data_IF_689294334298
#
_entry.id   IF_689294334298
#
_cell.length_a   1.000
_cell.length_b   1.000
_cell.length_c   1.000
_cell.angle_alpha   90.00
_cell.angle_beta   90.00
_cell.angle_gamma   90.00
#
_symmetry.space_group_name_H-M   'P 1'
#
loop_
_entity.id
_entity.type
_entity.pdbx_description
1 polymer ?
#
# COMPACT_ATOMS: atom_id res chain seq x y z
N UNK A 1 -5.61 -19.27 3.72
CA UNK A 1 -4.67 -17.62 4.13
C UNK A 1 -5.07 -16.71 2.49
N UNK A 2 -5.09 -15.54 3.14
CA UNK A 2 -5.14 -14.56 1.85
C UNK A 2 -3.67 -14.09 2.19
N UNK A 3 -3.22 -13.69 1.12
CA UNK A 3 -1.92 -12.71 0.79
C UNK A 3 -1.55 -12.26 -0.07
N UNK A 4 -1.35 -10.83 0.67
CA UNK A 4 -0.89 -9.63 -0.29
C UNK A 4 0.28 -9.38 -0.78
N UNK A 5 0.59 -9.09 -1.97
CA UNK A 5 1.73 -9.27 -2.55
C UNK A 5 1.85 -7.98 -3.41
N UNK A 6 3.00 -7.06 -2.73
CA UNK A 6 3.03 -6.09 -3.13
C UNK A 6 3.54 -5.86 -4.79
N UNK A 7 3.42 -4.79 -5.65
CA UNK A 7 3.11 -5.11 -7.16
C UNK A 7 4.61 -5.28 -7.55
N UNK A 8 5.78 -5.02 -7.32
CA UNK A 8 6.84 -5.47 -7.62
C UNK A 8 7.19 -6.86 -7.20
N UNK A 9 6.51 -7.31 -6.49
CA UNK A 9 7.15 -9.43 -6.62
C UNK A 9 6.17 -9.61 -7.94
N UNK A 10 5.10 -9.01 -8.33
CA UNK A 10 4.38 -9.52 -9.57
C UNK A 10 5.04 -9.20 -10.87
N UNK A 11 6.03 -8.20 -10.92
CA UNK A 11 6.61 -7.44 -11.79
C UNK A 11 8.25 -8.87 -12.06
N UNK A 12 8.45 -9.23 -10.63
CA UNK A 12 9.37 -10.25 -10.68
C UNK A 12 9.39 -11.70 -11.39
N UNK A 13 7.65 -12.06 -10.85
CA UNK A 13 7.03 -13.36 -11.49
C UNK A 13 6.82 -13.43 -12.66
N UNK A 14 6.64 -12.50 -13.35
CA UNK A 14 6.41 -11.90 -14.57
C UNK A 14 7.87 -11.66 -15.38
N UNK A 15 9.64 -11.51 -15.07
CA UNK A 15 10.21 -11.19 -15.64
C UNK A 15 10.85 -12.38 -15.15
N UNK A 16 10.74 -13.43 -14.68
CA UNK A 16 11.15 -14.29 -14.60
C UNK A 16 12.76 -14.37 -13.60
N UNK A 17 12.65 -12.89 -12.73
CA UNK A 17 13.79 -12.72 -12.17
C UNK A 17 14.19 -13.46 -11.07
N UNK A 18 13.02 -13.91 -9.84
CA UNK A 18 12.98 -14.53 -9.12
C UNK A 18 12.20 -16.09 -9.01
N UNK A 19 12.54 -16.97 -9.20
CA UNK A 19 12.35 -17.95 -9.91
C UNK A 19 12.13 -18.87 -8.28
N UNK A 20 12.22 -19.00 -7.16
CA UNK A 20 12.14 -19.13 -6.01
C UNK A 20 10.83 -18.51 -5.53
N UNK A 21 10.64 -16.96 -5.94
CA UNK A 21 9.49 -16.30 -5.18
C UNK A 21 8.12 -17.12 -6.53
N UNK A 22 8.41 -17.37 -7.58
CA UNK A 22 7.60 -18.07 -8.70
C UNK A 22 6.88 -19.46 -8.38
N UNK A 23 8.20 -20.50 -7.78
CA UNK A 23 8.50 -21.39 -7.06
C UNK A 23 6.85 -21.43 -6.08
N UNK A 24 7.43 -20.58 -5.01
CA UNK A 24 6.88 -20.72 -3.76
C UNK A 24 5.24 -20.16 -3.65
N UNK A 25 4.79 -19.11 -4.94
CA UNK A 25 3.39 -18.50 -5.13
C UNK A 25 3.12 -19.91 -5.60
N UNK A 26 3.41 -20.52 -6.69
CA UNK A 26 2.65 -21.55 -7.50
C UNK A 26 1.88 -22.56 -6.40
N UNK A 27 3.49 -23.30 -5.67
CA UNK A 27 2.94 -23.84 -4.06
C UNK A 27 1.99 -23.62 -3.73
N UNK A 28 1.81 -22.43 -3.56
CA UNK A 28 0.46 -21.98 -2.82
C UNK A 28 -0.26 -22.05 -2.77
N UNK A 29 -0.51 -21.45 -4.49
CA UNK A 29 -2.19 -21.33 -4.73
C UNK A 29 -2.78 -22.42 -4.96
N UNK A 30 -3.09 -23.13 -4.71
CA UNK A 30 -4.10 -24.55 -4.33
C UNK A 30 -4.51 -23.98 -2.70
N UNK A 31 -4.13 -23.35 -1.91
CA UNK A 31 -4.85 -23.66 -0.78
C UNK A 31 -5.27 -21.93 -0.05
N UNK A 32 -4.15 -20.93 -0.78
CA UNK A 32 -4.05 -19.55 -0.35
C UNK A 32 -4.68 -18.81 -1.68
N UNK A 33 -4.98 -17.49 -1.16
CA UNK A 33 -5.27 -16.44 -2.02
C UNK A 33 -4.38 -15.71 -2.13
N UNK A 34 -4.33 -15.22 -3.51
CA UNK A 34 -2.85 -13.93 -3.47
C UNK A 34 -3.91 -12.88 -4.20
N UNK A 35 -4.77 -12.15 -3.62
CA UNK A 35 -6.08 -11.16 -3.88
C UNK A 35 -5.20 -10.39 -4.60
N UNK A 36 -5.70 -9.35 -6.19
CA UNK A 36 -5.08 -8.07 -6.16
C UNK A 36 -5.86 -7.24 -5.44
N UNK A 37 -5.27 -6.06 -6.02
CA UNK A 37 -6.44 -4.59 -5.76
C UNK A 37 -6.61 -3.75 -6.62
N UNK A 38 -7.24 -2.70 -6.92
CA UNK A 38 -7.23 -1.09 -7.73
C UNK A 38 -5.58 -0.52 -7.58
N UNK A 39 -4.84 -1.04 -6.78
CA UNK A 39 -3.58 -0.13 -6.59
C UNK A 39 -2.45 -1.07 -7.60
N UNK A 40 -2.42 -2.41 -7.64
CA UNK A 40 -1.86 -3.02 -8.77
C UNK A 40 -2.29 -2.41 -10.28
N UNK A 41 -3.52 -2.57 -10.63
CA UNK A 41 -3.81 -2.04 -11.91
C UNK A 41 -3.60 -0.07 -12.06
N UNK A 42 -3.46 0.48 -11.10
CA UNK A 42 -2.89 1.81 -11.20
C UNK A 42 -1.22 2.34 -11.57
N UNK A 43 -0.34 0.89 -10.92
CA UNK A 43 0.81 0.89 -11.29
C UNK A 43 1.14 0.67 -12.47
N UNK A 44 0.22 -0.63 -13.37
CA UNK A 44 -0.04 -0.78 -14.68
C UNK A 44 -0.37 0.22 -15.63
N UNK A 45 -1.25 1.01 -15.04
CA UNK A 45 -1.93 2.31 -15.68
C UNK A 45 -0.48 3.21 -16.03
N UNK A 46 -0.27 3.60 -15.05
CA UNK A 46 0.71 4.25 -15.01
C UNK A 46 2.16 3.81 -16.16
N UNK A 47 2.50 2.68 -16.05
CA UNK A 47 3.28 2.57 -17.16
C UNK A 47 2.87 2.57 -18.78
N UNK A 48 1.69 2.43 -18.77
CA UNK A 48 0.85 2.98 -20.17
C UNK A 48 1.00 4.38 -20.36
N UNK A 49 0.67 5.49 -19.37
CA UNK A 49 0.23 6.84 -19.39
C UNK A 49 1.80 7.13 -19.59
N UNK A 50 2.45 6.52 -18.64
CA UNK A 50 3.49 8.42 -18.71
C UNK A 50 5.38 7.69 -19.45
N UNK A 51 5.11 6.67 -20.40
CA UNK A 51 6.22 6.04 -21.37
C UNK A 51 6.18 6.63 -22.74
N UNK A 52 6.60 7.87 -22.90
CA UNK A 52 6.40 8.60 -24.13
C UNK A 52 7.54 8.27 -25.28
N UNK A 53 8.63 7.46 -25.06
CA UNK A 53 9.56 6.91 -25.98
C UNK A 53 9.09 5.67 -26.07
N UNK A 54 7.86 4.88 -26.18
CA UNK A 54 7.37 3.76 -26.83
C UNK A 54 6.27 3.80 -27.42
N UNK A 55 5.90 3.21 -28.17
CA UNK A 55 4.86 3.24 -29.05
C UNK A 55 3.56 2.80 -28.19
N UNK A 56 2.49 3.28 -28.17
CA UNK A 56 1.02 2.93 -27.59
C UNK A 56 0.61 1.97 -27.60
N UNK A 57 0.86 1.38 -28.79
CA UNK A 57 0.35 -0.60 -28.86
C UNK A 57 1.22 -1.50 -28.23
N UNK A 58 2.82 -1.01 -28.14
CA UNK A 58 3.91 -2.08 -27.37
C UNK A 58 3.53 -1.62 -25.99
N UNK A 59 3.05 -0.53 -25.47
CA UNK A 59 2.98 -0.44 -24.00
C UNK A 59 1.35 -1.16 -23.41
N UNK A 60 0.23 -1.67 -24.46
CA UNK A 60 -0.80 -1.80 -24.06
C UNK A 60 -0.70 -3.03 -24.03
N UNK A 61 0.15 -3.90 -24.92
CA UNK A 61 0.50 -5.27 -25.12
C UNK A 61 1.16 -5.07 -23.94
N UNK A 62 2.01 -4.87 -23.59
CA UNK A 62 3.19 -4.99 -22.23
C UNK A 62 1.98 -4.65 -21.02
N UNK A 63 1.29 -3.76 -20.93
CA UNK A 63 -0.09 -4.06 -19.93
C UNK A 63 -0.78 -5.21 -20.14
N UNK A 64 -1.29 -5.59 -20.67
CA UNK A 64 -2.15 -6.79 -21.11
C UNK A 64 -1.63 -8.35 -20.71
N UNK A 65 -0.35 -8.22 -21.31
CA UNK A 65 0.25 -9.42 -20.35
C UNK A 65 0.73 -9.38 -18.40
N UNK A 66 0.84 -8.00 -18.32
CA UNK A 66 0.89 -7.89 -16.95
C UNK A 66 -0.17 -8.11 -15.97
N UNK A 67 -1.46 -7.39 -16.92
CA UNK A 67 -3.07 -7.97 -16.36
C UNK A 67 -2.89 -9.45 -16.21
N UNK A 68 -2.74 -10.29 -17.42
CA UNK A 68 -3.08 -11.72 -17.26
C UNK A 68 -2.33 -12.10 -16.70
N UNK A 69 -1.33 -11.79 -15.33
CA UNK A 69 -0.40 -12.86 -15.06
C UNK A 69 -0.80 -12.41 -13.62
N UNK A 70 -1.53 -10.82 -13.10
CA UNK A 70 -2.45 -10.60 -12.24
C UNK A 70 -3.84 -11.22 -11.98
N UNK A 71 -4.35 -11.97 -13.29
CA UNK A 71 -5.04 -12.70 -13.12
C UNK A 71 -5.27 -14.21 -12.80
N UNK A 72 -3.90 -14.65 -13.32
CA UNK A 72 -3.83 -16.14 -13.27
C UNK A 72 -3.10 -16.07 -11.81
N UNK A 73 -2.43 -15.27 -11.13
CA UNK A 73 -2.06 -15.38 -9.80
C UNK A 73 -3.46 -15.19 -8.60
N UNK A 74 -3.95 -14.02 -8.76
CA UNK A 74 -5.06 -14.02 -7.66
C UNK A 74 -6.08 -14.67 -8.45
N UNK A 75 -6.11 -15.54 -9.73
CA UNK A 75 -7.65 -16.73 -9.91
C UNK A 75 -9.04 -15.44 -9.92
N UNK A 76 -8.73 -13.91 -10.60
CA UNK A 76 -9.25 -12.73 -10.22
C UNK A 76 -9.92 -12.12 -9.17
N UNK A 77 -9.67 -12.51 -7.97
CA UNK A 77 -9.98 -11.98 -6.38
C UNK A 77 -9.02 -11.03 -6.35
N UNK A 78 -10.62 -9.77 -6.18
CA UNK A 78 -9.88 -8.59 -5.85
C UNK A 78 -10.04 -8.00 -4.28
N UNK A 79 -9.34 -7.25 -3.83
CA UNK A 79 -9.58 -6.57 -2.73
C UNK A 79 -10.59 -5.40 -2.75
N UNK A 80 -11.63 -5.38 -2.89
CA UNK A 80 -12.48 -4.35 -3.47
C UNK A 80 -12.81 -3.06 -2.41
N UNK A 81 -12.63 -1.74 -2.38
CA UNK A 81 -13.30 -0.34 -1.42
C UNK A 81 -14.38 -0.48 -1.23
N UNK A 82 -15.31 -0.41 -0.39
CA UNK A 82 -16.57 -0.38 -0.16
C UNK A 82 -16.76 0.77 0.40
N UNK A 83 -17.37 1.82 -0.30
CA UNK A 83 -18.26 3.29 0.15
C UNK A 83 -18.65 3.34 1.71
N UNK A 84 -19.45 2.58 1.98
CA UNK A 84 -20.22 2.51 2.81
C UNK A 84 -19.63 1.37 4.29
N UNK A 85 -18.92 0.88 3.38
CA UNK A 85 -18.62 -0.61 4.89
C UNK A 85 -16.94 -1.20 4.99
N UNK A 86 -16.89 -2.31 5.15
CA UNK A 86 -15.28 -2.68 5.21
C UNK A 86 -15.17 -3.19 3.76
N UNK A 87 -13.67 -3.14 3.35
CA UNK A 87 -12.74 -3.86 2.24
C UNK A 87 -13.61 -5.44 2.19
N UNK A 88 -13.78 -5.88 1.19
CA UNK A 88 -14.63 -7.08 0.66
C UNK A 88 -13.88 -8.09 -0.10
N UNK A 89 -13.20 -8.89 -0.35
CA UNK A 89 -12.95 -9.83 -1.34
C UNK A 89 -14.82 -9.91 -2.41
N UNK A 90 -14.08 -9.80 -3.65
CA UNK A 90 -14.73 -9.60 -4.83
C UNK A 90 -14.50 -10.29 -5.87
N UNK A 91 -15.09 -11.13 -6.81
CA UNK A 91 -14.60 -11.50 -8.00
C UNK A 91 -14.57 -10.78 -8.94
N UNK A 92 -13.62 -10.14 -9.62
CA UNK A 92 -13.56 -9.22 -10.93
C UNK A 92 -12.29 -9.93 -11.78
N UNK A 93 -12.78 -9.76 -13.13
CA UNK A 93 -11.35 -9.83 -14.01
C UNK A 93 -10.13 -8.29 -13.57
N UNK A 94 -8.96 -8.47 -13.82
CA UNK A 94 -8.13 -7.32 -13.39
C UNK A 94 -8.14 -6.77 -14.78
N UNK A 95 -8.52 -7.12 -15.87
CA UNK A 95 -8.79 -5.90 -16.54
C UNK A 95 -9.86 -5.02 -16.71
N UNK A 96 -11.24 -5.56 -16.07
CA UNK A 96 -12.43 -4.73 -15.72
C UNK A 96 -11.97 -3.43 -14.52
N UNK A 97 -11.41 -4.01 -13.41
CA UNK A 97 -10.58 -2.74 -12.93
C UNK A 97 -9.68 -1.98 -13.39
N UNK A 98 -8.70 -2.72 -14.12
CA UNK A 98 -8.12 -1.56 -15.04
C UNK A 98 -8.62 -0.43 -16.33
N UNK A 99 -9.58 -1.61 -16.53
CA UNK A 99 -10.66 -0.02 -17.28
C UNK A 99 -11.24 0.90 -16.92
N UNK A 100 -11.53 0.76 -15.18
CA UNK A 100 -12.03 1.84 -14.07
C UNK A 100 -10.92 2.94 -13.57
N UNK A 101 -9.65 1.69 -13.42
CA UNK A 101 -8.64 2.71 -13.01
C UNK A 101 -8.51 3.70 -14.44
N UNK A 102 -8.13 3.47 -15.68
CA UNK A 102 -7.47 4.23 -17.14
C UNK A 102 -8.94 5.23 -17.10
N UNK A 103 -9.96 5.18 -16.74
CA UNK A 103 -11.21 6.09 -16.56
C UNK A 103 -11.15 6.89 -16.31
N UNK A 104 -10.55 6.94 -14.80
CA UNK A 104 -10.48 8.12 -13.68
C UNK A 104 -8.93 8.41 -14.05
N UNK A 105 -7.72 7.81 -14.62
CA UNK A 105 -6.41 8.51 -14.33
C UNK A 105 -6.21 10.13 -14.55
N UNK A 106 -7.04 10.65 -15.13
CA UNK A 106 -6.97 12.17 -15.21
C UNK A 106 -6.93 13.40 -14.04
N UNK A 107 -7.25 12.19 -12.66
CA UNK A 107 -7.35 12.60 -11.63
C UNK A 107 -5.78 12.72 -10.69
N UNK A 108 -4.69 11.27 -11.39
CA UNK A 108 -3.66 11.18 -10.61
C UNK A 108 -2.97 12.25 -10.58
N UNK A 109 -2.70 12.86 -11.82
CA UNK A 109 -1.83 13.76 -11.71
C UNK A 109 -1.64 15.07 -10.45
N UNK A 110 -2.81 15.54 -10.10
CA UNK A 110 -3.58 16.66 -8.99
C UNK A 110 -2.65 15.80 -7.69
N UNK A 111 -3.43 14.11 -7.57
CA UNK A 111 -2.94 13.69 -6.20
C UNK A 111 -1.38 13.48 -6.12
N UNK A 112 -0.33 13.08 -7.32
CA UNK A 112 0.76 13.00 -7.71
C UNK A 112 1.77 14.61 -7.06
N UNK A 113 1.12 15.60 -7.70
CA UNK A 113 1.66 16.99 -7.25
C UNK A 113 1.56 17.10 -5.98
N UNK A 114 0.22 16.73 -5.10
CA UNK A 114 -0.29 17.08 -3.62
C UNK A 114 1.46 15.93 -3.07
N UNK A 115 1.51 14.66 -3.34
CA UNK A 115 2.14 14.10 -2.91
C UNK A 115 3.86 14.81 -2.76
N UNK A 116 4.11 14.99 -4.11
CA UNK A 116 5.44 15.82 -4.03
C UNK A 116 5.97 17.09 -3.24
N UNK A 117 4.64 17.98 -3.10
CA UNK A 117 4.23 19.19 -2.58
C UNK A 117 4.48 18.83 -0.37
N UNK A 118 4.03 17.74 -0.47
CA UNK A 118 3.89 17.32 1.11
C UNK A 118 5.23 16.88 1.64
N UNK A 119 6.01 15.84 0.65
CA UNK A 119 7.06 15.61 0.58
C UNK A 119 8.55 16.53 0.88
N UNK A 120 8.15 17.45 0.18
CA UNK A 120 8.83 18.87 -0.03
C UNK A 120 8.84 19.45 1.45
N UNK A 121 7.90 19.52 1.47
CA UNK A 121 7.25 20.26 2.53
C UNK A 121 7.64 19.85 3.70
N UNK A 122 7.84 18.31 3.87
CA UNK A 122 8.67 17.63 5.22
C UNK A 122 9.88 17.92 5.31
N UNK A 123 10.49 17.43 4.13
CA UNK A 123 11.90 17.93 3.76
C UNK A 123 12.18 18.71 4.03
N UNK A 124 12.06 20.18 4.37
CA UNK A 124 12.28 21.64 4.60
C UNK A 124 12.91 21.21 6.26
N UNK A 125 12.12 20.86 7.15
CA UNK A 125 12.50 20.67 8.06
C UNK A 125 13.16 19.83 8.77
N UNK A 126 14.24 19.24 7.85
CA UNK A 126 15.35 17.98 7.61
C UNK A 126 15.99 17.88 6.25
N UNK A 127 16.48 19.02 6.13
CA UNK A 127 17.17 19.33 5.11
C UNK A 127 18.82 18.25 5.04
N UNK A 128 19.12 18.12 6.05
CA UNK A 128 20.71 17.45 5.88
C UNK A 128 20.35 16.18 6.40
N UNK A 129 19.11 15.86 6.77
CA UNK A 129 19.16 14.15 6.90
C UNK A 129 19.19 13.89 8.44
N UNK A 130 19.61 14.72 9.50
CA UNK A 130 19.65 14.55 11.10
C UNK A 130 18.18 14.24 11.51
N UNK A 131 17.38 14.55 11.51
CA UNK A 131 16.64 14.15 11.90
C UNK A 131 16.06 12.40 11.54
N UNK A 132 16.16 12.36 9.96
CA UNK A 132 15.84 11.02 9.69
C UNK A 132 16.88 10.06 9.87
N UNK A 133 18.20 10.56 10.09
CA UNK A 133 19.61 9.68 10.90
C UNK A 133 19.16 9.04 12.25
N UNK A 134 18.53 9.60 12.55
CA UNK A 134 17.84 9.57 14.53
C UNK A 134 16.55 8.58 14.38
N UNK A 135 15.61 9.25 13.72
CA UNK A 135 14.66 8.32 13.60
C UNK A 135 14.30 7.30 13.16
N UNK A 136 15.28 6.98 11.75
CA UNK A 136 14.75 6.05 11.21
C UNK A 136 15.89 4.41 11.85
N UNK A 137 16.56 4.89 12.70
CA UNK A 137 17.29 3.59 13.81
C UNK A 137 15.89 3.34 14.71
N UNK A 138 14.91 4.12 15.08
CA UNK A 138 13.95 3.65 15.62
C UNK A 138 13.06 1.95 15.52
N UNK A 139 12.83 1.33 16.63
CA UNK A 139 12.08 0.50 16.56
C UNK A 139 11.08 0.43 15.79
N UNK A 140 10.28 -0.87 15.04
CA UNK A 140 8.71 -0.69 14.89
C UNK A 140 8.01 -0.19 15.64
N UNK A 141 7.60 -0.81 16.89
CA UNK A 141 7.35 -0.43 18.06
C UNK A 141 7.22 1.18 18.60
N UNK A 142 7.90 2.38 17.83
CA UNK A 142 7.66 3.70 18.55
C UNK A 142 6.65 4.10 19.08
N UNK A 143 5.35 4.10 17.85
CA UNK A 143 4.62 4.89 18.15
C UNK A 143 3.58 4.38 18.77
N UNK A 144 4.06 3.48 19.47
CA UNK A 144 3.34 2.92 20.93
C UNK A 144 4.16 3.73 21.77
N UNK A 145 5.06 4.44 22.23
CA UNK A 145 6.12 5.22 23.03
C UNK A 145 4.88 6.47 23.33
N UNK A 146 5.10 7.30 24.35
CA UNK A 146 4.49 8.34 24.66
C UNK A 146 4.42 9.41 23.87
N UNK A 147 5.22 9.80 23.07
CA UNK A 147 5.36 11.20 22.81
C UNK A 147 5.00 10.76 21.13
N UNK A 148 4.97 9.44 20.75
CA UNK A 148 5.16 9.76 19.20
C UNK A 148 3.78 9.39 18.32
N UNK A 149 3.30 8.22 19.34
CA UNK A 149 1.91 7.88 19.49
C UNK A 149 1.06 8.76 19.69
N UNK A 150 1.16 9.81 20.78
CA UNK A 150 0.03 10.99 21.03
C UNK A 150 0.25 12.01 19.99
N UNK A 151 1.32 11.98 18.96
CA UNK A 151 1.52 13.64 18.55
C UNK A 151 0.50 12.34 16.93
N UNK A 152 0.70 10.87 16.38
CA UNK A 152 -0.40 10.72 15.88
C UNK A 152 -1.56 10.70 16.12
N UNK A 153 -1.92 10.67 17.29
CA UNK A 153 -3.33 10.68 17.70
C UNK A 153 -3.99 11.84 17.71
N UNK A 154 -3.19 13.62 18.25
CA UNK A 154 -3.45 14.17 17.74
C UNK A 154 -3.50 14.72 16.45
N UNK A 155 -2.32 14.28 15.31
CA UNK A 155 -2.76 14.46 14.00
C UNK A 155 -4.29 14.05 13.33
N UNK A 156 -4.44 12.65 13.73
CA UNK A 156 -5.64 11.94 13.55
C UNK A 156 -7.05 12.51 13.72
N UNK A 157 -6.94 13.15 14.75
CA UNK A 157 -8.09 14.06 16.11
C UNK A 157 -8.39 15.52 14.68
N UNK A 158 -7.15 16.03 14.63
CA UNK A 158 -7.25 16.98 14.16
C UNK A 158 -7.59 17.25 12.88
N UNK A 159 -7.74 16.41 12.18
CA UNK A 159 -8.03 15.73 10.76
C UNK A 159 -9.32 16.04 10.56
N UNK A 160 -9.66 17.34 9.86
CA UNK A 160 -11.54 17.43 9.14
C UNK A 160 -11.90 16.28 8.77
N UNK A 161 -11.54 15.80 7.24
CA UNK A 161 -11.96 14.94 7.05
C UNK A 161 -12.13 13.51 7.58
N UNK A 162 -11.18 13.29 8.46
CA UNK A 162 -11.20 11.79 9.05
C UNK A 162 -12.40 11.99 10.57
N UNK A 163 -12.29 13.31 10.73
CA UNK A 163 -13.28 13.10 12.05
C UNK A 163 -14.67 13.27 11.69
N UNK A 164 -14.76 13.86 9.96
CA UNK A 164 -16.17 13.66 9.49
C UNK A 164 -16.31 12.24 9.61
N UNK A 165 -15.56 11.43 8.81
CA UNK A 165 -15.74 10.01 8.38
C UNK A 165 -16.05 9.08 9.56
N UNK A 166 -15.46 9.56 10.91
CA UNK A 166 -14.97 8.43 12.04
C UNK A 166 -16.70 9.32 12.52
N UNK A 167 -17.12 10.43 12.59
CA UNK A 167 -18.57 10.61 13.31
C UNK A 167 -19.44 9.49 12.38
N UNK A 168 -19.40 9.89 10.81
CA UNK A 168 -20.56 9.65 10.52
C UNK A 168 -20.98 7.96 10.22
N UNK A 169 -19.52 7.16 10.69
CA UNK A 169 -20.05 5.55 10.91
C UNK A 169 -20.13 5.06 12.31
N UNK A 170 -19.63 6.33 13.84
CA UNK A 170 -20.07 6.10 14.65
C UNK A 170 -18.37 5.77 15.49
N UNK A 171 -17.31 5.64 14.78
CA UNK A 171 -15.96 5.68 14.97
C UNK A 171 -15.82 6.37 16.34
N UNK A 172 -15.01 5.92 17.48
CA UNK A 172 -14.84 6.47 18.68
C UNK A 172 -13.76 6.08 19.30
N UNK A 173 -12.44 4.86 19.05
CA UNK A 173 -11.65 5.15 19.47
C UNK A 173 -10.73 4.58 17.86
N UNK A 174 -9.83 4.78 17.86
CA UNK A 174 -8.50 4.84 16.70
C UNK A 174 -7.85 3.14 16.41
N UNK A 175 -8.78 2.23 17.28
CA UNK A 175 -7.90 1.27 17.33
C UNK A 175 -8.94 0.23 15.88
N UNK A 176 -7.98 -1.13 15.96
CA UNK A 176 -8.14 -2.02 14.31
C UNK A 176 -9.96 -2.11 14.27
N UNK A 177 -10.59 -2.95 15.12
CA UNK A 177 -11.97 -3.49 14.76
C UNK A 177 -12.73 -1.93 14.67
N UNK A 178 -12.34 -1.02 15.02
CA UNK A 178 -13.16 0.29 14.86
C UNK A 178 -13.26 0.86 13.64
N UNK A 179 -11.79 1.21 12.84
CA UNK A 179 -11.09 1.91 11.53
C UNK A 179 -11.55 0.76 10.39
N UNK A 180 -11.76 -0.50 11.14
CA UNK A 180 -11.56 -1.45 9.76
C UNK A 180 -13.13 -1.70 9.28
N UNK A 181 -14.20 -1.52 10.23
CA UNK A 181 -15.35 -1.60 10.00
C UNK A 181 -15.56 -0.82 8.69
N UNK A 182 -15.10 0.66 8.39
CA UNK A 182 -15.16 0.87 7.09
C UNK A 182 -14.13 1.46 5.98
N UNK A 183 -14.14 1.41 5.21
CA UNK A 183 -12.97 1.50 4.06
C UNK A 183 -12.73 2.72 4.10
N UNK A 184 -13.43 3.91 4.25
CA UNK A 184 -13.48 5.33 4.09
C UNK A 184 -12.38 5.79 4.87
N UNK A 185 -12.87 5.04 6.32
CA UNK A 185 -12.32 5.49 7.88
C UNK A 185 -10.51 4.62 7.60
N UNK A 186 -10.34 3.55 7.35
CA UNK A 186 -9.42 2.91 7.56
C UNK A 186 -8.20 3.40 6.60
N UNK A 187 -8.47 3.79 5.14
CA UNK A 187 -7.78 4.65 3.82
C UNK A 187 -7.39 5.39 4.73
N UNK A 188 -8.61 6.55 5.50
CA UNK A 188 -7.55 7.66 6.14
C UNK A 188 -7.14 7.48 7.08
N UNK A 189 -7.29 6.77 8.00
CA UNK A 189 -6.10 6.38 9.03
C UNK A 189 -4.94 5.91 8.82
N UNK A 190 -4.95 5.20 7.52
CA UNK A 190 -3.63 4.71 7.10
C UNK A 190 -2.72 5.63 6.75
N UNK A 191 -3.35 6.59 5.62
CA UNK A 191 -3.01 7.22 5.02
C UNK A 191 -2.15 8.77 6.18
N UNK A 192 -2.95 8.87 7.16
CA UNK A 192 -2.51 10.09 8.05
C UNK A 192 -1.00 9.29 9.07
N UNK A 193 -1.34 8.30 9.32
CA UNK A 193 -0.43 7.45 9.72
C UNK A 193 1.13 7.36 8.66
N UNK A 194 0.77 6.94 7.36
CA UNK A 194 2.19 6.87 6.65
C UNK A 194 2.67 8.33 6.55
N UNK A 195 1.42 9.08 6.64
CA UNK A 195 2.29 11.24 6.23
C UNK A 195 2.79 11.72 7.63
N UNK A 196 2.00 10.86 9.02
CA UNK A 196 3.05 10.89 10.10
C UNK A 196 4.62 10.52 9.51
N UNK A 197 5.01 9.08 9.35
CA UNK A 197 5.98 9.09 9.74
C UNK A 197 6.70 9.73 8.58
N UNK A 198 6.52 10.25 7.43
CA UNK A 198 7.65 11.22 6.97
C UNK A 198 7.66 12.29 7.19
N UNK A 199 6.78 13.15 7.87
CA UNK A 199 6.82 14.12 8.59
C UNK A 199 7.64 14.12 9.65
N UNK A 200 7.80 12.67 10.76
CA UNK A 200 8.66 12.54 11.89
C UNK A 200 9.98 11.91 10.75
N UNK A 201 10.51 11.98 9.81
CA UNK A 201 11.35 11.37 9.15
C UNK A 201 11.75 10.42 9.90
N UNK A 202 10.68 9.18 9.77
CA UNK A 202 10.70 7.79 9.99
C UNK A 202 11.00 6.97 8.52
N UNK A 203 12.26 6.89 8.34
CA UNK A 203 12.14 6.34 6.97
C UNK A 203 11.76 7.02 5.84
N UNK A 204 12.13 8.25 5.75
CA UNK A 204 10.96 9.06 4.76
C UNK A 204 11.57 8.69 3.46
N UNK A 205 11.11 8.94 2.26
CA UNK A 205 11.26 8.75 0.82
C UNK A 205 11.81 10.08 -0.09
N UNK A 206 12.54 10.04 -0.75
CA UNK A 206 12.83 10.74 -1.66
C UNK A 206 11.63 11.42 -2.65
N UNK A 207 11.94 12.90 -2.48
CA UNK A 207 10.38 13.56 -3.19
C UNK A 207 10.50 13.35 -4.72
N UNK A 208 11.61 12.83 -5.44
CA UNK A 208 11.66 12.19 -6.60
C UNK A 208 10.57 10.72 -7.16
N UNK A 209 10.25 10.33 -5.53
CA UNK A 209 9.83 9.08 -5.72
C UNK A 209 8.55 8.88 -4.82
N UNK A 210 7.86 10.57 -5.08
CA UNK A 210 6.34 10.60 -4.87
C UNK A 210 5.37 9.85 -5.09
N UNK A 211 5.19 9.22 -6.77
CA UNK A 211 4.48 8.56 -7.08
C UNK A 211 4.36 7.27 -6.37
N UNK A 212 5.66 6.67 -6.68
CA UNK A 212 6.19 5.43 -5.93
C UNK A 212 5.48 5.33 -4.44
N UNK A 213 5.58 6.03 -3.59
CA UNK A 213 4.97 6.15 -2.18
C UNK A 213 3.70 5.88 -2.19
N UNK A 214 3.23 6.97 -3.21
CA UNK A 214 1.37 7.39 -3.41
C UNK A 214 0.59 5.49 -3.48
N UNK A 215 1.46 5.07 -4.37
CA UNK A 215 1.43 3.42 -4.73
C UNK A 215 1.68 2.63 -3.30
N UNK A 216 2.71 2.59 -2.58
CA UNK A 216 2.74 2.03 -1.47
C UNK A 216 2.20 2.29 -0.69
N UNK A 217 1.37 3.06 -0.20
CA UNK A 217 0.61 3.90 0.62
C UNK A 217 -0.80 2.80 0.33
N UNK A 218 -0.98 2.85 -0.84
CA UNK A 218 -2.42 2.46 -1.44
C UNK A 218 -2.29 0.56 -1.13
N UNK A 219 -1.03 0.37 -1.63
CA UNK A 219 -0.77 -1.08 -1.21
C UNK A 219 -0.91 -1.34 0.50
N UNK A 220 -0.39 -0.57 0.76
CA UNK A 220 -0.56 -0.64 2.54
C UNK A 220 -2.05 -0.74 3.28
N UNK A 221 -2.60 0.34 2.52
CA UNK A 221 -4.29 -0.03 3.08
C UNK A 221 -4.54 -1.50 2.49
N UNK A 222 -5.03 -2.14 1.59
CA UNK A 222 -5.09 -2.60 0.93
C UNK A 222 -4.92 -4.16 1.55
N UNK A 223 -3.38 -4.20 1.60
CA UNK A 223 -3.29 -5.29 2.52
C UNK A 223 -3.57 -5.47 4.17
N UNK A 224 -4.18 -4.61 4.50
CA UNK A 224 -5.18 -4.60 5.65
C UNK A 224 -6.00 -5.83 5.68
N UNK A 225 -6.64 -6.01 4.62
CA UNK A 225 -7.46 -7.18 4.29
C UNK A 225 -7.02 -8.52 4.18
N UNK A 226 -5.68 -9.11 4.59
CA UNK A 226 -5.27 -10.12 4.13
C UNK A 226 -4.50 -10.38 5.90
N UNK A 227 -4.18 -11.42 5.64
CA UNK A 227 -3.30 -12.48 6.76
C UNK A 227 -2.01 -11.70 6.65
N UNK A 228 -1.44 -11.78 5.60
CA UNK A 228 -0.27 -11.15 5.60
C UNK A 228 -0.09 -10.21 4.51
N UNK A 229 1.39 -9.89 4.51
CA UNK A 229 1.30 -8.22 3.51
C UNK A 229 2.91 -8.69 3.06
N UNK A 230 3.60 -8.49 1.73
CA UNK A 230 4.71 -9.13 0.91
C UNK A 230 5.36 -7.90 0.23
N UNK A 231 6.36 -7.76 0.66
CA UNK A 231 7.10 -6.60 -0.13
C UNK A 231 9.11 -6.71 -0.11
N UNK A 232 9.05 -6.29 -1.31
CA UNK A 232 10.48 -6.32 -0.87
C UNK A 232 11.17 -4.91 -0.42
N UNK A 233 10.14 -4.28 -0.37
CA UNK A 233 10.99 -2.76 -0.11
C UNK A 233 10.97 -2.71 1.49
N UNK A 234 12.17 -2.99 1.95
CA UNK A 234 13.02 -2.86 3.28
C UNK A 234 12.37 -1.78 3.76
N UNK A 235 12.24 -0.50 3.22
CA UNK A 235 11.56 1.09 4.25
C UNK A 235 10.54 0.77 3.94
N UNK A 236 9.28 0.44 3.12
CA UNK A 236 7.87 0.06 2.69
C UNK A 236 7.99 -0.75 4.09
N UNK A 237 8.30 -2.31 4.13
CA UNK A 237 7.98 -3.17 5.29
C UNK A 237 8.17 -2.15 6.40
N UNK A 238 9.21 -1.61 6.86
CA UNK A 238 9.83 -0.95 8.68
C UNK A 238 8.27 -0.17 8.38
N UNK A 239 7.55 1.03 7.80
CA UNK A 239 7.25 1.86 7.86
C UNK A 239 5.11 1.24 8.14
N UNK A 240 5.33 0.14 7.65
CA UNK A 240 4.10 -0.72 7.82
C UNK A 240 4.08 -1.39 8.50
N UNK A 241 5.22 -2.21 9.25
CA UNK A 241 4.62 -2.73 10.72
C UNK A 241 5.04 -1.95 11.10
N UNK A 242 5.69 -0.23 12.02
CA UNK A 242 5.00 0.78 12.90
C UNK A 242 3.49 0.68 12.89
N UNK A 243 3.07 0.85 11.57
CA UNK A 243 1.67 1.85 11.32
C UNK A 243 0.52 0.82 11.56
N UNK A 244 0.59 -0.41 11.62
CA UNK A 244 -0.09 -1.88 11.66
C UNK A 244 0.12 -2.41 13.22
N UNK A 245 1.46 -2.12 13.76
CA UNK A 245 1.64 -2.26 15.14
C UNK A 245 0.90 -1.29 16.26
N UNK A 246 1.10 -0.13 15.56
CA UNK A 246 -0.01 1.14 16.10
C UNK A 246 -1.52 0.91 16.08
N UNK A 247 -2.20 0.61 15.61
CA UNK A 247 -3.80 0.43 15.30
C UNK A 247 -4.44 -0.80 15.75
N UNK A 248 -3.50 -2.07 15.80
CA UNK A 248 -3.31 -3.55 16.30
C UNK A 248 -3.98 -4.45 15.13
N UNK A 249 -3.68 -3.82 13.46
CA UNK A 249 -3.84 -4.82 12.37
C UNK A 249 -3.01 -6.01 12.55
N UNK A 250 -4.05 -7.22 12.27
CA UNK A 250 -3.86 -8.42 12.16
C UNK A 250 -2.73 -8.87 11.41
N UNK A 251 -3.17 -8.09 10.29
CA UNK A 251 -1.85 -8.06 9.25
C UNK A 251 -0.62 -8.76 9.42
N UNK A 252 0.46 -9.87 9.32
CA UNK A 252 1.55 -9.65 9.19
C UNK A 252 2.47 -9.36 7.94
N UNK A 253 3.35 -8.02 8.24
CA UNK A 253 4.52 -8.08 7.13
C UNK A 253 5.35 -8.77 7.08
N UNK A 254 5.73 -9.20 5.79
CA UNK A 254 6.82 -9.77 5.50
C UNK A 254 8.19 -9.27 4.42
N UNK A 255 9.28 -9.31 4.30
CA UNK A 255 10.53 -9.35 3.67
C UNK A 255 9.60 -10.52 2.40
N UNK A 256 10.24 -10.18 1.11
CA UNK A 256 10.42 -11.41 0.40
C UNK A 256 11.48 -12.48 1.22
N UNK A 257 12.36 -12.53 1.27
CA UNK A 257 13.35 -12.98 1.77
C UNK A 257 12.32 -14.09 3.11
N UNK A 258 11.70 -13.45 3.84
CA UNK A 258 10.98 -14.13 4.68
C UNK A 258 9.93 -15.13 4.35
N UNK A 259 9.20 -14.08 3.45
CA UNK A 259 8.45 -15.60 2.41
C UNK A 259 8.49 -16.40 1.79
N UNK A 260 9.71 -15.98 1.12
CA UNK A 260 10.37 -17.74 0.53
C UNK A 260 10.52 -18.43 1.75
N UNK A 261 11.44 -17.88 2.64
CA UNK A 261 12.10 -19.25 3.55
C UNK A 261 10.85 -19.88 4.30
N UNK A 262 9.41 -18.95 4.74
CA UNK A 262 9.08 -19.02 5.67
C UNK A 262 8.36 -20.63 4.68
N UNK A 263 7.46 -21.65 6.27
CA UNK A 263 6.99 -22.95 5.95
C UNK A 263 5.57 -22.64 6.13
N UNK A 264 4.31 -22.64 4.91
CA UNK A 264 3.41 -22.81 5.18
C UNK A 264 2.34 -24.13 5.04
N UNK A 265 2.36 -24.30 6.54
CA UNK A 265 1.36 -25.46 6.78
C UNK A 265 -0.07 -25.54 5.83
#
# INVERSE_FOLDING_TARGET
MKIYLDYNLFAYMYDETRLDLNAKVRALSDRHMFPYSPAHMEEIATAVMNAPTIETMDRLEAAMRKIDSVSQISRNVELFPVSSGPMVLKEEQPLACFRRVVLHYDKNPIVEENEEQILAFFKVGDPHGKLANKVSNLADDFLLNSDHGRDLQLKLLLDIDFSFRCKSHGVKDFTWPEISGHFPVLERAIELAMNFLEQSRYRPEHISKSRSRMHDVTHCIYATGCDQFVTHDKRLNDKVRAVYRYFGVPTRVLTLEEFVARDYD
#
